data_IF_881431515099
#
_entry.id   IF_881431515099
#
_cell.length_a   1.000
_cell.length_b   1.000
_cell.length_c   1.000
_cell.angle_alpha   90.00
_cell.angle_beta   90.00
_cell.angle_gamma   90.00
#
_symmetry.space_group_name_H-M   'P 1'
#
loop_
_entity.id
_entity.type
_entity.pdbx_description
1 polymer ?
#
# COMPACT_ATOMS: atom_id res chain seq x y z
N UNK A 1 10.19 -1.90 -32.24
CA UNK A 1 10.29 -2.28 -31.38
C UNK A 1 9.47 -1.30 -29.75
N UNK A 2 8.21 -1.89 -29.32
CA UNK A 2 7.44 -0.98 -28.24
C UNK A 2 7.84 -0.28 -27.54
N UNK A 3 8.52 0.52 -27.50
CA UNK A 3 9.41 1.85 -26.37
C UNK A 3 8.08 1.60 -25.02
N UNK A 4 7.01 1.71 -25.30
CA UNK A 4 5.79 2.27 -24.17
C UNK A 4 5.95 0.93 -23.49
N UNK A 5 6.04 -0.22 -24.03
CA UNK A 5 5.87 -1.69 -23.15
C UNK A 5 7.13 -2.04 -22.48
N UNK A 6 8.87 -1.26 -22.80
CA UNK A 6 9.39 -1.51 -22.31
C UNK A 6 9.85 -0.46 -21.28
N UNK A 7 9.01 0.97 -21.18
CA UNK A 7 8.44 1.79 -19.67
C UNK A 7 7.89 1.51 -18.86
N UNK A 8 6.81 0.12 -19.24
CA UNK A 8 5.61 -0.07 -18.50
C UNK A 8 6.11 -1.52 -17.96
N UNK A 9 6.84 -2.19 -18.53
CA UNK A 9 8.05 -2.87 -17.49
C UNK A 9 8.50 -2.64 -16.74
N UNK A 10 9.67 -1.80 -16.95
CA UNK A 10 10.37 -0.74 -15.85
C UNK A 10 10.11 -0.54 -14.65
N UNK A 11 8.90 0.52 -15.15
CA UNK A 11 7.93 0.54 -14.23
C UNK A 11 7.58 -0.34 -13.30
N UNK A 12 7.00 -1.33 -13.92
CA UNK A 12 6.57 -2.89 -13.10
C UNK A 12 7.67 -3.06 -11.99
N UNK A 13 8.71 -3.71 -12.91
CA UNK A 13 9.86 -3.80 -11.99
C UNK A 13 10.77 -2.78 -11.02
N UNK A 14 10.33 -1.47 -11.71
CA UNK A 14 10.93 -0.66 -9.95
C UNK A 14 9.57 -0.65 -9.00
N UNK A 15 8.50 -0.63 -9.13
CA UNK A 15 7.05 -0.61 -8.44
C UNK A 15 7.03 -1.80 -7.54
N UNK A 16 7.92 -2.90 -7.61
CA UNK A 16 8.39 -4.18 -7.12
C UNK A 16 9.62 -4.27 -6.18
N UNK A 17 10.16 -4.08 -7.26
CA UNK A 17 12.05 -3.03 -6.39
C UNK A 17 12.21 -2.65 -5.29
N UNK A 18 10.99 -1.20 -5.13
CA UNK A 18 11.47 -0.35 -4.20
C UNK A 18 10.90 -0.59 -3.15
N UNK A 19 9.97 -1.24 -2.69
CA UNK A 19 9.62 -1.88 -1.04
C UNK A 19 10.76 -2.47 -0.20
N UNK A 20 11.30 -4.21 -0.84
CA UNK A 20 12.06 -4.38 0.08
C UNK A 20 13.66 -3.51 0.10
N UNK A 21 14.08 -3.04 -0.88
CA UNK A 21 14.97 -2.14 -0.87
C UNK A 21 15.13 -1.11 0.10
N UNK A 22 14.09 -0.21 0.15
CA UNK A 22 13.65 0.38 1.41
C UNK A 22 13.34 0.10 2.80
N UNK A 23 12.76 -0.78 2.80
CA UNK A 23 12.72 -1.48 4.26
C UNK A 23 14.31 -1.93 4.73
N UNK A 24 15.44 -2.73 3.67
CA UNK A 24 16.37 -3.12 4.05
C UNK A 24 17.12 -1.53 4.58
N UNK A 25 17.21 -0.44 3.66
CA UNK A 25 17.79 0.96 3.64
C UNK A 25 17.37 1.24 5.25
N UNK A 26 15.95 1.35 5.28
CA UNK A 26 15.75 2.08 6.51
C UNK A 26 15.87 0.90 7.86
N UNK A 27 15.89 -0.18 7.54
CA UNK A 27 16.98 -1.32 8.91
C UNK A 27 17.75 -0.91 9.39
N UNK A 28 18.57 -0.74 8.33
CA UNK A 28 19.96 -0.57 8.14
C UNK A 28 20.17 0.86 8.99
N UNK A 29 19.67 1.98 8.87
CA UNK A 29 19.25 3.08 9.66
C UNK A 29 19.11 2.90 11.12
N UNK A 30 17.76 1.79 11.29
CA UNK A 30 17.54 2.21 12.55
C UNK A 30 18.24 1.40 12.99
N UNK A 31 19.08 0.37 13.04
CA UNK A 31 20.12 -0.13 13.40
C UNK A 31 21.37 0.72 13.72
N UNK A 32 21.67 0.95 12.94
CA UNK A 32 22.66 2.16 12.61
C UNK A 32 22.97 3.59 13.74
N UNK A 33 21.55 3.72 14.06
CA UNK A 33 20.86 4.34 15.59
C UNK A 33 21.12 4.11 16.36
N UNK A 34 20.23 2.63 17.01
CA UNK A 34 20.22 2.22 17.96
C UNK A 34 21.34 1.69 18.63
N UNK A 35 22.04 1.23 17.88
CA UNK A 35 24.02 1.11 18.02
C UNK A 35 24.89 1.03 16.74
N UNK A 36 25.99 2.35 16.92
CA UNK A 36 26.33 2.26 15.83
C UNK A 36 27.76 1.62 15.60
N UNK A 37 28.48 0.92 16.83
CA UNK A 37 29.39 -0.08 16.87
C UNK A 37 29.19 -1.44 15.85
N UNK A 38 27.80 -1.69 16.53
CA UNK A 38 27.35 -3.32 15.77
C UNK A 38 26.99 -3.02 14.18
N UNK A 39 26.39 -1.65 14.09
CA UNK A 39 26.42 -1.55 12.95
C UNK A 39 27.23 -1.41 11.52
N UNK A 40 28.14 -0.85 12.32
CA UNK A 40 29.72 -1.06 11.76
C UNK A 40 30.04 -2.10 11.69
N UNK A 41 30.27 -2.56 12.44
CA UNK A 41 30.80 -4.45 12.41
C UNK A 41 30.19 -5.15 11.20
N UNK A 42 28.58 -5.08 11.41
CA UNK A 42 27.99 -5.71 10.59
C UNK A 42 28.15 -5.17 8.74
N UNK A 43 28.02 -4.10 8.75
CA UNK A 43 28.48 -3.18 7.50
C UNK A 43 29.90 -3.20 7.01
N UNK A 44 31.35 -3.89 7.71
CA UNK A 44 32.33 -4.52 7.17
C UNK A 44 32.33 -5.68 6.98
N UNK A 45 31.04 -6.68 7.53
CA UNK A 45 31.47 -8.12 7.04
C UNK A 45 30.53 -8.25 5.65
N UNK A 46 29.20 -7.24 6.00
CA UNK A 46 28.77 -7.39 4.26
C UNK A 46 29.95 -6.56 3.18
N UNK A 47 30.40 -5.89 3.48
CA UNK A 47 31.15 -5.50 2.76
C UNK A 47 32.45 -5.99 1.73
N UNK A 48 32.80 -6.66 3.60
CA UNK A 48 33.93 -8.07 2.66
C UNK A 48 33.64 -9.15 1.82
N UNK A 49 32.50 -9.38 1.99
CA UNK A 49 31.45 -10.47 1.24
C UNK A 49 31.25 -9.81 -0.18
N UNK A 50 30.98 -8.68 -0.11
CA UNK A 50 30.72 -8.01 -1.51
C UNK A 50 31.66 -8.04 -1.90
N UNK A 51 32.96 -7.52 -1.70
CA UNK A 51 34.19 -7.31 -1.92
C UNK A 51 35.25 -8.88 -2.56
N UNK A 52 34.95 -9.91 -1.76
CA UNK A 52 35.16 -11.43 -2.20
C UNK A 52 33.76 -11.73 -3.22
N UNK A 53 32.85 -11.91 -3.04
CA UNK A 53 31.89 -11.56 -4.44
C UNK A 53 32.49 -10.77 -5.28
N UNK A 54 32.40 -9.76 -5.62
CA UNK A 54 33.26 -8.94 -6.79
C UNK A 54 34.72 -9.25 -6.72
N UNK A 55 35.23 -10.30 -6.49
CA UNK A 55 36.52 -10.98 -6.72
C UNK A 55 36.51 -12.19 -7.40
N UNK A 56 34.97 -13.38 -6.91
CA UNK A 56 34.86 -14.06 -7.72
C UNK A 56 34.21 -13.50 -8.91
N UNK A 57 33.40 -12.71 -9.31
CA UNK A 57 32.85 -12.09 -10.39
C UNK A 57 34.08 -11.37 -11.75
N UNK A 58 34.96 -11.60 -10.96
CA UNK A 58 36.17 -10.93 -11.56
C UNK A 58 36.72 -12.24 -12.64
N UNK A 59 36.83 -13.29 -11.57
CA UNK A 59 37.36 -14.40 -12.43
C UNK A 59 36.28 -15.38 -13.27
N UNK A 60 35.15 -14.93 -13.01
CA UNK A 60 33.83 -15.50 -13.88
C UNK A 60 34.13 -14.42 -14.99
N UNK A 61 34.20 -13.53 -15.19
CA UNK A 61 34.35 -12.66 -16.12
C UNK A 61 35.48 -13.03 -17.05
N UNK A 62 37.21 -13.41 -16.82
CA UNK A 62 37.53 -13.70 -17.33
C UNK A 62 37.79 -15.00 -17.96
N UNK A 63 36.79 -16.20 -17.12
CA UNK A 63 36.37 -17.42 -17.81
C UNK A 63 35.21 -17.06 -19.43
N UNK A 64 34.63 -16.11 -19.04
CA UNK A 64 33.67 -15.84 -20.04
C UNK A 64 34.38 -14.66 -21.38
N UNK A 65 35.53 -14.26 -20.70
CA UNK A 65 35.76 -13.32 -22.16
C UNK A 65 36.53 -13.80 -23.48
N UNK A 66 36.71 -14.76 -23.46
CA UNK A 66 37.35 -15.67 -24.48
C UNK A 66 35.61 -16.02 -25.38
N UNK A 67 34.65 -16.05 -25.16
CA UNK A 67 32.97 -15.93 -25.59
C UNK A 67 32.06 -15.05 -25.92
N UNK A 68 32.99 -13.80 -25.52
CA UNK A 68 32.09 -12.50 -25.95
C UNK A 68 31.19 -12.45 -24.74
N UNK A 69 30.57 -12.90 -24.15
CA UNK A 69 29.55 -13.21 -23.41
C UNK A 69 29.76 -11.97 -21.92
N UNK A 70 30.89 -11.73 -21.98
CA UNK A 70 30.77 -10.97 -20.38
C UNK A 70 29.72 -9.85 -20.07
N UNK A 71 28.87 -9.21 -21.21
CA UNK A 71 27.83 -8.07 -21.78
C UNK A 71 27.10 -9.12 -21.18
N UNK A 72 26.66 -10.68 -21.10
CA UNK A 72 25.46 -11.27 -20.18
C UNK A 72 25.55 -11.11 -19.03
N UNK A 73 26.54 -11.26 -18.35
CA UNK A 73 26.92 -11.47 -16.44
C UNK A 73 26.16 -9.96 -15.93
N UNK A 74 26.21 -8.98 -16.25
CA UNK A 74 25.21 -8.13 -15.83
C UNK A 74 23.99 -8.10 -15.74
N UNK A 75 23.50 -8.31 -16.89
CA UNK A 75 22.19 -8.89 -17.32
C UNK A 75 21.62 -10.10 -16.29
N UNK A 76 22.58 -11.37 -16.58
CA UNK A 76 21.63 -12.10 -15.50
C UNK A 76 22.21 -12.15 -14.15
N UNK A 77 22.56 -11.12 -13.45
CA UNK A 77 23.07 -10.68 -12.29
C UNK A 77 21.76 -9.46 -12.22
N UNK A 78 21.15 -9.02 -12.76
CA UNK A 78 20.06 -7.88 -12.30
C UNK A 78 18.76 -8.80 -12.80
N UNK A 79 18.87 -9.82 -13.37
CA UNK A 79 17.33 -10.73 -13.62
C UNK A 79 17.44 -11.56 -12.26
N UNK A 80 18.75 -12.23 -11.75
CA UNK A 80 18.50 -12.65 -10.32
C UNK A 80 18.65 -11.87 -9.37
N UNK A 81 18.81 -10.76 -9.29
CA UNK A 81 18.55 -9.81 -8.53
C UNK A 81 16.93 -9.74 -7.96
N UNK A 82 16.14 -9.41 -9.08
CA UNK A 82 14.96 -9.20 -9.46
C UNK A 82 14.11 -10.46 -8.73
N UNK A 83 14.80 -11.38 -9.02
CA UNK A 83 14.12 -12.43 -9.02
C UNK A 83 14.03 -12.74 -7.59
N UNK A 84 15.54 -12.86 -6.51
CA UNK A 84 15.44 -12.21 -5.27
C UNK A 84 14.82 -11.33 -3.89
N UNK A 85 14.34 -10.34 -5.21
CA UNK A 85 13.26 -9.29 -4.23
C UNK A 85 12.20 -9.96 -4.16
N UNK A 86 12.03 -10.77 -5.86
CA UNK A 86 10.49 -11.33 -6.12
C UNK A 86 10.10 -12.16 -5.45
N UNK A 87 11.18 -13.14 -4.60
CA UNK A 87 11.03 -14.11 -3.75
C UNK A 87 10.71 -13.53 -2.31
N UNK A 88 11.09 -12.22 -1.97
CA UNK A 88 11.34 -11.75 -0.42
C UNK A 88 9.90 -11.20 -0.61
N UNK A 89 9.44 -10.16 -1.35
CA UNK A 89 8.09 -9.55 -1.34
C UNK A 89 7.01 -10.09 -1.26
N UNK A 90 6.76 -11.38 -1.53
CA UNK A 90 5.56 -12.43 -1.39
C UNK A 90 5.38 -12.65 0.16
N UNK A 91 6.31 -13.32 1.02
CA UNK A 91 6.20 -13.39 2.04
C UNK A 91 6.21 -11.85 3.15
N UNK A 92 7.19 -10.93 2.75
CA UNK A 92 6.96 -9.59 3.19
C UNK A 92 5.56 -9.44 3.51
N UNK A 93 4.64 -9.36 2.12
CA UNK A 93 3.59 -8.51 2.02
C UNK A 93 2.46 -9.47 3.01
N UNK A 94 2.45 -10.69 3.09
CA UNK A 94 1.77 -11.56 3.50
C UNK A 94 1.75 -10.82 4.91
N UNK A 95 3.29 -11.21 5.77
CA UNK A 95 3.56 -10.84 6.50
C UNK A 95 3.00 -9.15 7.50
N UNK A 96 3.42 -8.72 6.87
CA UNK A 96 2.99 -6.91 6.48
C UNK A 96 1.58 -6.84 6.91
N UNK A 97 0.76 -8.02 6.28
CA UNK A 97 -0.65 -7.61 6.33
C UNK A 97 -1.53 -8.03 7.31
N UNK A 98 -0.47 -9.07 8.16
CA UNK A 98 -1.12 -9.45 9.31
C UNK A 98 -0.92 -8.81 10.88
N UNK A 99 0.47 -7.46 10.57
CA UNK A 99 0.70 -6.58 11.72
C UNK A 99 -0.08 -5.82 12.02
N UNK A 100 -1.11 -5.60 12.92
CA UNK A 100 -1.71 -5.00 13.52
C UNK A 100 -1.09 -3.37 13.39
N UNK A 101 -1.73 -1.55 12.86
CA UNK A 101 -3.26 -1.74 13.13
C UNK A 101 -3.79 -2.10 11.74
N UNK A 102 -5.03 -2.85 11.71
CA UNK A 102 -5.23 -2.36 9.94
C UNK A 102 -6.14 -1.37 9.73
N UNK A 103 -6.64 -1.35 8.49
CA UNK A 103 -7.28 -0.35 8.01
C UNK A 103 -8.39 -1.14 7.32
N UNK A 104 -9.70 -0.82 7.54
CA UNK A 104 -10.83 -0.96 6.66
C UNK A 104 -11.93 0.44 6.26
N UNK A 105 -11.88 0.23 5.22
CA UNK A 105 -12.85 1.65 4.38
C UNK A 105 -14.53 0.49 3.92
N UNK A 106 -15.37 1.48 4.04
CA UNK A 106 -16.79 1.88 3.89
C UNK A 106 -16.99 2.26 2.83
N UNK A 107 -16.85 2.19 1.81
CA UNK A 107 -16.60 3.08 0.72
C UNK A 107 -18.46 3.19 0.11
N UNK A 108 -19.07 2.81 0.48
CA UNK A 108 -20.81 2.91 0.66
C UNK A 108 -21.01 4.45 1.26
N UNK A 109 -20.45 4.34 2.57
CA UNK A 109 -20.67 5.56 3.46
C UNK A 109 -20.25 6.36 3.43
N UNK A 110 -18.53 6.15 2.51
CA UNK A 110 -17.83 7.17 1.91
C UNK A 110 -18.55 7.85 0.97
N UNK A 111 -19.09 7.77 -0.28
CA UNK A 111 -19.72 7.95 -1.24
C UNK A 111 -21.02 8.73 -0.97
N UNK A 112 -21.63 7.75 0.47
CA UNK A 112 -23.18 8.76 0.65
C UNK A 112 -22.74 9.65 1.44
N UNK A 113 -21.64 9.94 2.55
CA UNK A 113 -21.35 11.00 3.07
C UNK A 113 -21.11 12.73 2.03
N UNK A 114 -20.22 11.78 0.66
CA UNK A 114 -19.84 12.85 -0.43
C UNK A 114 -21.24 13.39 -1.00
N UNK A 115 -22.28 12.77 -1.12
CA UNK A 115 -23.31 13.10 -2.39
C UNK A 115 -24.34 13.79 -1.11
N UNK A 116 -25.34 14.40 -1.74
CA UNK A 116 -26.93 15.26 -1.28
C UNK A 116 -27.67 13.96 -1.68
N UNK A 117 -28.38 14.57 -0.95
CA UNK A 117 -29.71 13.65 -1.03
C UNK A 117 -30.12 13.86 -2.62
N UNK A 118 -30.39 15.10 -3.07
CA UNK A 118 -31.15 15.35 -4.23
C UNK A 118 -30.05 14.44 -5.44
N UNK A 119 -29.05 14.70 -5.86
CA UNK A 119 -27.64 13.45 -5.85
C UNK A 119 -28.23 12.21 -6.15
N UNK A 120 -28.29 11.67 -4.91
CA UNK A 120 -28.56 10.40 -4.75
C UNK A 120 -29.75 9.90 -5.23
N UNK A 121 -31.02 10.94 -5.53
CA UNK A 121 -32.25 10.68 -6.77
C UNK A 121 -32.08 10.48 -7.86
N UNK A 122 -31.22 11.38 -8.23
CA UNK A 122 -30.87 11.58 -9.75
C UNK A 122 -29.75 10.67 -9.85
N UNK A 123 -29.28 9.85 -9.28
CA UNK A 123 -28.12 8.41 -9.31
C UNK A 123 -28.71 7.47 -9.48
N UNK A 124 -30.00 7.59 -8.58
CA UNK A 124 -31.09 5.69 -8.74
C UNK A 124 -31.87 6.10 -9.66
N UNK A 125 -32.23 7.42 -10.36
CA UNK A 125 -33.24 7.58 -11.15
C UNK A 125 -32.49 7.49 -12.81
N UNK A 126 -31.24 7.49 -12.72
CA UNK A 126 -30.61 7.34 -14.02
C UNK A 126 -30.48 5.94 -14.28
N UNK A 127 -30.39 5.40 -13.36
CA UNK A 127 -30.33 3.37 -13.25
C UNK A 127 -31.34 2.39 -12.35
N UNK A 128 -32.35 2.75 -12.86
CA UNK A 128 -33.42 2.37 -11.99
C UNK A 128 -33.96 0.82 -11.51
N UNK A 129 -33.02 -0.07 -12.50
CA UNK A 129 -32.97 -1.43 -12.10
C UNK A 129 -31.69 -1.36 -11.37
N UNK A 130 -31.32 -0.63 -10.60
CA UNK A 130 -30.23 -1.11 -9.21
C UNK A 130 -31.36 -1.03 -8.08
N UNK A 131 -30.50 -1.99 -6.96
CA UNK A 131 -31.41 -2.54 -6.07
C UNK A 131 -31.17 -1.47 -5.32
N UNK A 132 -29.87 -0.89 -4.48
CA UNK A 132 -29.81 0.16 -3.84
C UNK A 132 -28.83 1.56 -4.36
N UNK A 133 -28.75 2.71 -3.77
CA UNK A 133 -27.80 3.76 -4.05
C UNK A 133 -26.71 3.59 -4.57
N UNK A 134 -25.68 2.73 -3.72
CA UNK A 134 -24.31 1.97 -3.65
C UNK A 134 -24.29 1.48 -5.29
N UNK A 135 -25.23 0.33 -5.76
CA UNK A 135 -25.17 -0.06 -6.70
C UNK A 135 -25.16 0.71 -8.04
N UNK A 136 -25.97 1.28 -7.89
CA UNK A 136 -26.43 2.96 -8.63
C UNK A 136 -25.21 3.83 -9.29
N UNK A 137 -24.72 4.15 -7.94
CA UNK A 137 -23.52 4.72 -7.96
C UNK A 137 -22.24 4.13 -8.62
N UNK A 138 -21.59 2.99 -8.54
CA UNK A 138 -20.72 2.03 -9.04
C UNK A 138 -21.06 1.96 -10.53
N UNK A 139 -22.15 1.62 -11.11
CA UNK A 139 -22.14 1.66 -12.67
C UNK A 139 -22.36 2.94 -13.17
N UNK A 140 -22.92 4.39 -12.45
CA UNK A 140 -22.61 5.68 -13.34
C UNK A 140 -21.02 5.94 -13.36
N UNK A 141 -20.31 5.43 -12.28
CA UNK A 141 -18.50 5.62 -12.18
C UNK A 141 -18.14 4.76 -13.54
N UNK A 142 -18.86 3.78 -13.48
CA UNK A 142 -18.49 2.83 -14.79
C UNK A 142 -18.67 3.13 -15.85
N UNK A 143 -19.79 3.76 -16.11
CA UNK A 143 -19.91 4.23 -17.22
C UNK A 143 -19.70 5.35 -17.89
N UNK A 144 -19.43 6.25 -17.13
CA UNK A 144 -19.23 7.86 -17.10
C UNK A 144 -17.56 8.19 -17.11
N UNK A 145 -16.56 7.57 -16.55
CA UNK A 145 -15.24 7.30 -16.29
C UNK A 145 -14.65 6.95 -17.43
N UNK A 146 -13.55 7.46 -18.12
CA UNK A 146 -13.08 6.33 -18.91
C UNK A 146 -11.75 5.24 -18.36
N UNK A 147 -11.90 4.30 -18.82
CA UNK A 147 -11.41 2.65 -18.59
C UNK A 147 -9.86 2.69 -17.91
N UNK A 148 -9.27 3.93 -18.21
CA UNK A 148 -8.05 4.43 -17.81
C UNK A 148 -7.86 5.15 -16.43
N UNK A 149 -8.86 5.56 -16.03
CA UNK A 149 -8.96 5.95 -14.56
C UNK A 149 -8.58 5.52 -13.69
N UNK A 150 -9.47 4.12 -13.57
CA UNK A 150 -9.32 3.52 -12.54
C UNK A 150 -7.66 2.80 -12.05
N UNK A 151 -7.54 2.77 -13.40
CA UNK A 151 -5.62 1.93 -13.14
C UNK A 151 -4.66 2.90 -12.71
N UNK A 152 -5.26 3.75 -12.76
CA UNK A 152 -3.39 5.80 -12.07
C UNK A 152 -4.45 5.30 -10.80
N UNK A 153 -5.37 5.29 -10.27
CA UNK A 153 -5.45 5.68 -8.80
C UNK A 153 -6.01 4.22 -7.88
N UNK A 154 -6.02 2.90 -8.49
CA UNK A 154 -5.13 1.76 -8.42
C UNK A 154 -4.12 1.91 -7.64
N UNK A 155 -3.19 2.64 -8.68
CA UNK A 155 -1.96 2.23 -8.23
C UNK A 155 -1.09 3.04 -7.43
N UNK A 156 -2.09 4.18 -6.60
CA UNK A 156 -1.77 5.17 -5.79
C UNK A 156 -2.93 4.71 -4.45
N UNK A 157 -3.31 3.95 -4.24
CA UNK A 157 -4.09 3.22 -3.23
C UNK A 157 -2.70 1.97 -3.14
N UNK A 158 -2.61 1.20 -3.45
CA UNK A 158 -1.58 0.38 -3.45
C UNK A 158 -0.35 0.76 -2.95
N UNK A 159 0.15 1.41 -3.68
CA UNK A 159 1.73 2.66 -3.06
C UNK A 159 1.27 3.09 -1.76
N UNK A 160 0.08 3.55 -0.88
CA UNK A 160 0.27 3.47 0.18
C UNK A 160 0.49 2.24 1.12
N UNK A 161 -0.74 1.61 0.47
CA UNK A 161 -0.88 0.04 1.57
C UNK A 161 0.55 -0.29 1.64
N UNK A 162 1.12 -0.70 0.30
CA UNK A 162 3.19 -0.85 0.57
C UNK A 162 3.51 0.15 1.56
N UNK A 163 3.40 1.42 1.71
CA UNK A 163 3.60 2.15 2.68
C UNK A 163 3.35 1.97 4.38
N UNK A 164 2.12 1.80 4.21
CA UNK A 164 1.54 1.17 5.20
C UNK A 164 2.37 -0.29 5.90
N UNK A 165 2.22 -1.31 4.98
CA UNK A 165 2.98 -2.39 5.30
C UNK A 165 4.40 -2.25 5.62
N UNK A 166 5.09 -1.49 5.01
CA UNK A 166 6.79 -1.07 5.31
C UNK A 166 6.70 -0.95 6.85
N UNK A 167 6.06 0.57 7.20
CA UNK A 167 6.23 0.74 8.49
C UNK A 167 5.56 -0.10 9.86
N UNK A 168 4.62 -0.75 9.07
CA UNK A 168 4.43 -1.95 10.28
C UNK A 168 5.37 -3.07 10.38
N UNK A 169 5.98 -3.34 9.50
CA UNK A 169 7.32 -4.12 9.43
C UNK A 169 8.67 -3.80 10.18
N UNK A 170 8.90 -2.59 10.03
CA UNK A 170 9.95 -1.86 10.69
C UNK A 170 9.78 -1.66 12.32
N UNK A 171 8.42 -1.75 13.12
CA UNK A 171 8.17 -1.93 14.27
C UNK A 171 8.93 -3.20 14.83
N UNK A 172 8.03 -4.42 14.58
CA UNK A 172 8.56 -5.83 14.89
C UNK A 172 10.61 -6.33 15.08
N UNK A 173 11.21 -5.51 13.81
CA UNK A 173 12.27 -5.60 13.74
C UNK A 173 13.13 -4.41 14.72
N UNK A 174 12.64 -3.33 15.04
CA UNK A 174 13.29 -2.24 16.40
C UNK A 174 12.99 -2.93 17.45
N UNK A 175 12.16 -3.90 17.45
CA UNK A 175 11.70 -4.72 19.16
C UNK A 175 12.64 -6.09 19.27
N UNK A 176 13.18 -6.40 18.14
CA UNK A 176 13.97 -7.77 17.98
C UNK A 176 15.34 -7.45 18.05
N UNK A 177 15.87 -5.95 17.67
CA UNK A 177 16.89 -5.05 17.52
C UNK A 177 17.27 -4.19 19.41
N UNK A 178 16.18 -3.98 19.53
CA UNK A 178 16.25 -3.85 21.16
C UNK A 178 16.84 -4.78 22.04
N UNK A 179 16.06 -6.02 21.76
CA UNK A 179 16.39 -7.33 22.51
C UNK A 179 17.44 -7.64 22.69
N UNK A 180 18.18 -7.88 21.37
CA UNK A 180 19.30 -8.00 20.47
C UNK A 180 20.49 -6.88 21.10
N UNK A 181 20.35 -5.79 21.52
CA UNK A 181 21.03 -4.63 22.05
C UNK A 181 21.19 -4.84 23.61
N UNK A 182 19.85 -5.16 24.09
CA UNK A 182 20.10 -5.46 25.61
C UNK A 182 21.38 -5.62 25.83
N UNK A 183 22.10 -6.57 25.49
CA UNK A 183 23.98 -6.75 26.27
C UNK A 183 24.65 -5.97 25.63
N UNK A 184 24.15 -4.49 24.66
CA UNK A 184 25.47 -3.75 24.28
C UNK A 184 26.22 -2.54 25.17
N UNK A 185 27.04 -2.25 25.56
CA UNK A 185 28.31 -1.34 26.40
C UNK A 185 27.44 -0.14 26.64
N UNK A 186 26.42 0.44 25.92
CA UNK A 186 25.28 1.36 25.87
C UNK A 186 25.02 2.10 27.28
N UNK A 187 24.76 2.85 27.77
CA UNK A 187 24.09 2.81 28.91
C UNK A 187 23.00 2.53 29.35
N UNK A 188 21.96 2.08 29.82
CA UNK A 188 20.39 1.77 29.95
C UNK A 188 19.42 2.99 29.40
N UNK A 189 19.44 4.20 29.67
CA UNK A 189 18.92 5.17 29.72
C UNK A 189 18.92 5.69 28.23
N UNK A 190 19.97 5.45 27.37
CA UNK A 190 20.36 5.73 26.16
C UNK A 190 19.08 5.23 25.29
N UNK A 191 19.93 4.01 25.81
CA UNK A 191 18.72 2.81 24.92
C UNK A 191 17.71 2.82 24.54
N UNK A 192 17.12 3.07 25.91
CA UNK A 192 15.89 3.22 26.27
C UNK A 192 14.87 4.52 25.28
N UNK A 193 15.60 5.50 25.74
CA UNK A 193 15.68 6.81 24.61
C UNK A 193 15.37 7.10 23.38
N UNK A 194 16.71 6.28 22.88
CA UNK A 194 16.68 5.81 21.45
C UNK A 194 16.02 5.02 20.73
N UNK A 195 15.13 4.20 21.50
CA UNK A 195 14.38 3.14 21.49
C UNK A 195 12.90 3.75 21.07
N UNK A 196 12.44 4.78 22.22
CA UNK A 196 11.41 5.75 22.59
C UNK A 196 11.34 6.49 21.22
N UNK A 197 12.37 7.17 20.42
CA UNK A 197 12.44 8.30 19.91
C UNK A 197 12.32 7.63 18.50
N UNK A 198 12.99 5.79 18.26
CA UNK A 198 12.16 5.11 16.50
C UNK A 198 11.25 4.87 17.02
N UNK A 199 10.27 4.55 18.19
CA UNK A 199 9.35 3.95 17.89
C UNK A 199 8.33 5.47 17.47
N UNK A 200 8.70 6.14 18.25
CA UNK A 200 7.59 7.29 18.21
C UNK A 200 7.86 8.30 16.74
N UNK A 201 9.04 7.71 15.89
CA UNK A 201 8.69 8.17 14.64
C UNK A 201 7.99 7.48 13.63
N UNK A 202 8.13 6.01 13.87
CA UNK A 202 7.59 4.79 12.92
C UNK A 202 6.34 5.31 13.24
N UNK A 203 5.46 5.11 14.91
CA UNK A 203 4.10 5.83 14.91
C UNK A 203 3.53 6.72 14.32
N UNK A 204 4.46 7.93 14.57
CA UNK A 204 4.10 9.03 13.50
C UNK A 204 3.86 9.01 12.42
N UNK A 205 4.78 8.51 11.61
CA UNK A 205 4.68 8.21 10.02
C UNK A 205 3.72 7.52 9.80
N UNK A 206 3.53 6.42 10.36
CA UNK A 206 2.56 5.54 9.95
C UNK A 206 1.21 6.06 10.29
N UNK A 207 0.64 6.99 11.06
CA UNK A 207 -0.54 7.77 11.28
C UNK A 207 0.01 8.56 10.00
N UNK A 208 0.90 9.44 10.06
CA UNK A 208 0.96 10.10 8.62
C UNK A 208 0.27 9.75 7.34
N UNK A 209 0.78 8.51 6.84
CA UNK A 209 0.62 7.72 5.86
C UNK A 209 -1.10 7.57 6.07
N UNK A 210 -1.23 6.56 7.25
CA UNK A 210 -2.78 6.68 7.47
C UNK A 210 -3.65 7.58 6.80
N UNK A 211 -3.47 9.00 7.26
CA UNK A 211 -4.15 10.09 6.97
C UNK A 211 -4.05 9.94 5.25
N UNK A 212 -3.05 10.48 4.90
CA UNK A 212 -3.07 10.49 3.38
C UNK A 212 -3.61 9.27 2.64
N UNK A 213 -3.32 8.27 3.25
CA UNK A 213 -4.41 7.15 2.53
C UNK A 213 -5.44 7.20 2.64
N UNK A 214 -6.25 8.02 3.40
CA UNK A 214 -7.39 8.67 3.70
C UNK A 214 -7.89 9.61 3.05
N UNK A 215 -6.68 10.76 2.91
CA UNK A 215 -7.36 11.35 2.34
C UNK A 215 -7.33 11.23 0.73
N UNK A 216 -6.58 10.52 0.62
CA UNK A 216 -6.22 10.23 -1.12
C UNK A 216 -7.71 9.52 -1.47
N UNK A 217 -8.08 8.55 -0.66
CA UNK A 217 -9.36 7.79 -1.14
C UNK A 217 -10.36 8.95 -0.86
N UNK A 218 -10.56 9.92 -0.17
CA UNK A 218 -11.89 11.01 -0.13
C UNK A 218 -11.41 11.50 -1.08
N UNK A 219 -10.94 12.63 -1.92
CA UNK A 219 -10.32 12.81 -3.05
C UNK A 219 -10.51 11.85 -4.06
N UNK A 220 -10.41 10.68 -4.22
CA UNK A 220 -10.90 9.54 -5.42
C UNK A 220 -12.39 10.04 -5.30
N UNK A 221 -13.14 9.59 -4.32
CA UNK A 221 -14.42 9.66 -4.67
C UNK A 221 -15.16 11.15 -5.02
N UNK A 222 -14.50 12.14 -4.47
CA UNK A 222 -14.79 13.06 -4.74
C UNK A 222 -14.32 13.61 -6.49
N UNK A 223 -13.80 13.21 -6.88
CA UNK A 223 -13.43 13.35 -8.17
C UNK A 223 -14.74 12.72 -9.48
N UNK A 224 -14.95 11.62 -8.88
CA UNK A 224 -15.99 10.86 -9.02
C UNK A 224 -17.09 10.90 -9.14
N UNK A 225 -17.50 11.20 -7.97
CA UNK A 225 -18.77 12.62 -7.69
C UNK A 225 -18.73 13.47 -8.59
N UNK A 226 -18.00 14.66 -8.64
CA UNK A 226 -17.95 15.64 -9.67
C UNK A 226 -18.55 15.38 -11.04
N UNK A 227 -17.29 14.60 -11.94
CA UNK A 227 -17.82 13.89 -13.02
C UNK A 227 -19.02 13.50 -12.83
N UNK A 228 -19.50 12.77 -12.35
CA UNK A 228 -20.97 12.56 -12.11
C UNK A 228 -21.82 13.56 -12.27
N UNK A 229 -21.81 14.71 -11.19
CA UNK A 229 -22.16 15.62 -11.24
C UNK A 229 -22.41 17.08 -12.39
N UNK A 230 -21.18 16.90 -12.88
CA UNK A 230 -21.24 17.48 -14.48
C UNK A 230 -22.33 16.77 -15.84
N UNK A 231 -22.89 15.36 -15.26
CA UNK A 231 -23.51 14.68 -16.36
C UNK A 231 -24.71 14.77 -15.89
N UNK A 232 -24.77 15.25 -14.88
CA UNK A 232 -26.03 14.89 -14.13
C UNK A 232 -26.89 16.65 -14.01
N UNK A 233 -26.14 18.03 -14.54
CA UNK A 233 -26.45 18.99 -14.30
C UNK A 233 -27.30 19.64 -16.17
N UNK A 234 -26.64 18.36 -16.66
CA UNK A 234 -26.75 18.60 -18.20
C UNK A 234 -28.43 18.23 -18.38
N UNK A 235 -28.75 17.64 -17.71
CA UNK A 235 -30.57 16.43 -17.75
C UNK A 235 -31.37 17.31 -17.05
N UNK A 236 -32.32 16.82 -17.60
CA UNK A 236 -34.14 17.75 -17.08
C UNK A 236 -34.79 17.02 -15.95
N UNK A 237 -33.96 16.27 -15.25
CA UNK A 237 -34.78 15.20 -14.33
C UNK A 237 -34.36 15.80 -12.79
N UNK A 238 -33.90 16.73 -13.01
CA UNK A 238 -33.77 17.67 -11.99
C UNK A 238 -34.88 18.35 -10.81
N UNK A 239 -36.18 18.61 -12.04
CA UNK A 239 -37.38 18.69 -11.69
C UNK A 239 -38.48 18.22 -10.95
N UNK A 240 -38.16 17.05 -10.47
CA UNK A 240 -39.07 16.07 -10.11
C UNK A 240 -38.96 16.08 -8.59
N UNK A 241 -39.61 16.55 -7.85
CA UNK A 241 -39.17 16.61 -6.42
C UNK A 241 -39.17 15.82 -5.29
N UNK A 242 -40.90 15.08 -5.72
CA UNK A 242 -41.47 13.80 -4.87
C UNK A 242 -40.72 12.52 -4.87
N UNK A 243 -40.55 11.92 -4.09
CA UNK A 243 -40.19 10.67 -4.59
C UNK A 243 -41.47 9.82 -3.77
N UNK A 244 -41.40 8.61 -4.89
CA UNK A 244 -41.86 7.17 -4.52
C UNK A 244 -41.34 6.32 -3.61
N UNK A 245 -42.33 6.07 -2.64
CA UNK A 245 -42.04 4.88 -1.81
C UNK A 245 -40.97 3.80 -1.90
N UNK A 246 -40.95 3.59 -3.28
CA UNK A 246 -40.19 2.47 -3.67
C UNK A 246 -38.44 3.11 -3.78
N UNK A 247 -38.38 4.12 -4.11
CA UNK A 247 -37.99 4.94 -4.28
C UNK A 247 -36.66 5.61 -2.85
N UNK A 248 -38.09 5.69 -2.09
CA UNK A 248 -37.46 5.69 -0.42
C UNK A 248 -36.74 4.61 -0.01
N UNK A 249 -37.00 3.39 -0.19
CA UNK A 249 -36.55 2.09 0.23
C UNK A 249 -35.48 1.48 -0.43
N UNK A 250 -34.74 2.14 -1.35
CA UNK A 250 -33.20 2.13 -1.82
C UNK A 250 -32.69 2.74 -1.00
N UNK A 251 -32.62 3.85 0.28
CA UNK A 251 -31.19 4.27 0.70
C UNK A 251 -31.33 4.09 2.26
N UNK A 252 -30.34 3.22 2.12
CA UNK A 252 -29.51 2.78 4.06
C UNK A 252 -29.53 4.41 4.88
N UNK A 253 -29.98 4.43 5.22
CA UNK A 253 -29.04 5.45 6.51
C UNK A 253 -28.34 4.92 7.21
N UNK A 254 -27.17 5.69 6.63
CA UNK A 254 -25.53 5.46 7.15
C UNK A 254 -25.00 6.95 7.39
N UNK A 255 -25.73 8.04 7.76
CA UNK A 255 -25.34 8.96 8.50
C UNK A 255 -24.54 9.00 9.73
N UNK A 256 -24.66 8.23 10.61
CA UNK A 256 -23.78 8.49 11.55
C UNK A 256 -22.44 7.30 11.95
N UNK A 257 -22.77 6.59 10.74
CA UNK A 257 -21.40 5.63 10.32
C UNK A 257 -19.97 6.01 10.06
N UNK A 258 -18.75 5.61 10.34
CA UNK A 258 -17.76 6.21 9.88
C UNK A 258 -17.12 5.11 9.00
N UNK A 259 -16.98 5.62 7.73
CA UNK A 259 -16.76 5.18 6.64
C UNK A 259 -15.34 4.78 6.66
N UNK A 260 -14.51 5.10 7.81
CA UNK A 260 -13.12 4.63 7.94
C UNK A 260 -12.79 3.57 9.23
N UNK A 261 -12.36 2.77 9.52
CA UNK A 261 -12.09 2.09 10.42
C UNK A 261 -10.65 1.42 11.07
N UNK A 262 -10.14 2.11 11.77
CA UNK A 262 -8.83 1.60 12.77
C UNK A 262 -8.44 0.92 13.53
N UNK A 263 -8.77 -0.73 13.88
CA UNK A 263 -8.57 -1.87 14.31
C UNK A 263 -7.56 -2.26 14.50
N UNK A 264 -7.08 -3.05 15.70
CA UNK A 264 -5.87 -3.66 16.54
C UNK A 264 -6.08 -5.19 16.15
N UNK A 265 -7.11 -5.89 16.37
CA UNK A 265 -7.92 -6.98 16.73
C UNK A 265 -8.64 -6.93 14.99
N UNK A 266 -8.38 -8.09 14.41
CA UNK A 266 -9.26 -8.52 13.17
C UNK A 266 -10.49 -9.23 13.58
N UNK A 267 -11.64 -8.97 14.30
CA UNK A 267 -13.10 -9.38 14.61
C UNK A 267 -13.36 -10.07 13.28
N UNK A 268 -13.72 -8.97 12.39
CA UNK A 268 -14.40 -9.23 11.55
C UNK A 268 -13.52 -10.19 10.10
N UNK A 269 -11.92 -10.23 10.58
CA UNK A 269 -11.20 -11.49 10.02
C UNK A 269 -11.44 -12.99 10.73
N UNK A 270 -11.69 -13.02 11.62
CA UNK A 270 -12.05 -14.56 12.58
C UNK A 270 -13.55 -14.72 12.04
N UNK A 271 -14.38 -13.71 11.88
CA UNK A 271 -15.57 -14.22 11.22
C UNK A 271 -15.19 -14.61 9.84
N UNK A 272 -14.79 -14.32 9.18
CA UNK A 272 -13.84 -14.83 7.85
C UNK A 272 -13.47 -16.17 7.69
N UNK A 273 -12.40 -16.42 8.50
CA UNK A 273 -11.76 -17.45 8.69
C UNK A 273 -12.85 -18.90 9.53
N UNK A 274 -13.18 -18.51 10.59
CA UNK A 274 -14.70 -19.58 11.00
C UNK A 274 -15.67 -19.85 9.57
N UNK A 275 -15.79 -18.75 8.89
CA UNK A 275 -17.06 -19.28 7.80
C UNK A 275 -16.25 -19.90 6.59
N UNK A 276 -14.69 -19.80 6.43
CA UNK A 276 -14.21 -20.47 5.25
C UNK A 276 -12.94 -21.59 5.78
N UNK A 277 -12.54 -21.64 6.68
CA UNK A 277 -12.10 -22.74 7.12
C UNK A 277 -12.38 -23.73 8.34
N UNK A 278 -13.59 -24.47 7.70
CA UNK A 278 -13.83 -25.86 8.42
C UNK A 278 -12.94 -26.91 8.84
N UNK A 279 -12.13 -26.56 10.27
CA UNK A 279 -11.55 -27.69 10.61
C UNK A 279 -12.46 -28.63 11.03
#
# INVERSE_FOLDING_TARGET
MNFQAIIDAIHQAWSFAWPPISFIVISLLIIYFLNPVMALNRFRGVLHHLRTFGANFKEAQEVLEPFGLTKLIPLISAIIFIFILYLINGPYLTICKQIPPHLGFREGVLVESLTTFQEKIQIIRMYPRCVDFNQAYFLAVAKLLPKDYDLYHLDKIAFYERMIGLIKCLIPVTVIFLIYNWKSVLPFWNKVLRFVCVIMTLSLSLYGVIIAHRYHKEMHHKVEINAIRDVLADKPWSSTPDLTSYEKSKFVDHTNERWYIVYFIASERIEWFTTHWHF
#
